data_IF_660243934523
#
_entry.id   IF_660243934523
#
_cell.length_a   1.000
_cell.length_b   1.000
_cell.length_c   1.000
_cell.angle_alpha   90.00
_cell.angle_beta   90.00
_cell.angle_gamma   90.00
#
_symmetry.space_group_name_H-M   'P 1'
#
loop_
_entity.id
_entity.type
_entity.pdbx_description
1 polymer ?
#
# COMPACT_ATOMS: atom_id res chain seq x y z
N UNK A 1 -1.28 -28.43 -52.67
CA UNK A 1 -1.29 -27.11 -51.80
C UNK A 1 -2.94 -27.33 -50.34
N UNK A 2 -3.74 -27.96 -51.00
CA UNK A 2 -5.23 -28.10 -50.67
C UNK A 2 -5.26 -28.87 -48.94
N UNK A 3 -4.38 -29.93 -48.88
CA UNK A 3 -3.92 -30.48 -47.24
C UNK A 3 -3.42 -30.01 -46.59
N UNK A 4 -2.08 -29.11 -46.98
CA UNK A 4 -1.61 -27.90 -45.93
C UNK A 4 -2.71 -27.20 -45.13
N UNK A 5 -3.54 -26.35 -45.79
CA UNK A 5 -4.90 -25.79 -45.36
C UNK A 5 -5.25 -26.11 -44.74
N UNK A 6 -5.91 -27.13 -44.34
CA UNK A 6 -6.66 -27.69 -44.23
C UNK A 6 -6.16 -28.19 -42.63
N UNK A 7 -5.26 -29.07 -42.88
CA UNK A 7 -4.11 -29.27 -41.58
C UNK A 7 -4.29 -27.97 -40.89
N UNK A 8 -3.30 -26.82 -41.15
CA UNK A 8 -3.72 -25.54 -40.45
C UNK A 8 -4.68 -24.84 -40.38
N UNK A 9 -6.24 -25.17 -40.66
CA UNK A 9 -6.55 -24.42 -40.37
C UNK A 9 -7.48 -25.75 -39.22
N UNK A 10 -7.43 -26.98 -39.27
CA UNK A 10 -7.97 -27.87 -37.94
C UNK A 10 -6.78 -28.05 -36.68
N UNK A 11 -5.42 -27.45 -37.04
CA UNK A 11 -4.66 -27.11 -35.81
C UNK A 11 -4.70 -26.46 -35.29
N UNK A 12 -5.40 -25.26 -36.32
CA UNK A 12 -5.86 -23.43 -35.85
C UNK A 12 -7.30 -23.55 -34.90
N UNK A 13 -7.89 -24.82 -35.35
CA UNK A 13 -9.59 -24.60 -34.61
C UNK A 13 -9.57 -25.36 -33.37
N UNK A 14 -8.15 -26.44 -33.34
CA UNK A 14 -8.29 -27.25 -32.03
C UNK A 14 -7.13 -26.08 -31.04
N UNK A 15 -6.26 -25.37 -31.24
CA UNK A 15 -5.50 -24.47 -30.48
C UNK A 15 -6.81 -23.57 -30.58
N UNK A 16 -7.55 -23.04 -31.00
CA UNK A 16 -8.52 -22.00 -30.75
C UNK A 16 -9.73 -22.68 -29.34
N UNK A 17 -9.47 -24.10 -29.14
CA UNK A 17 -11.17 -24.51 -28.11
C UNK A 17 -9.96 -24.74 -27.17
N UNK A 18 -8.91 -25.76 -27.50
CA UNK A 18 -7.88 -25.64 -26.22
C UNK A 18 -7.39 -25.15 -25.45
N UNK A 19 -7.08 -23.79 -25.68
CA UNK A 19 -6.29 -22.64 -25.14
C UNK A 19 -7.55 -21.96 -23.96
N UNK A 20 -8.66 -22.03 -24.68
CA UNK A 20 -9.65 -21.55 -23.21
C UNK A 20 -10.10 -22.76 -22.28
N UNK A 21 -10.09 -23.71 -22.35
CA UNK A 21 -10.21 -25.02 -21.70
C UNK A 21 -8.95 -24.92 -20.69
N UNK A 22 -7.56 -24.97 -21.16
CA UNK A 22 -6.28 -24.88 -20.42
C UNK A 22 -6.25 -23.90 -19.64
N UNK A 23 -6.49 -22.62 -19.90
CA UNK A 23 -6.65 -21.27 -19.06
C UNK A 23 -7.58 -21.22 -17.96
N UNK A 24 -8.75 -22.41 -18.14
CA UNK A 24 -10.03 -22.30 -17.16
C UNK A 24 -9.50 -23.62 -16.43
N UNK A 25 -9.36 -24.64 -16.24
CA UNK A 25 -9.14 -25.97 -16.11
C UNK A 25 -7.73 -25.59 -15.06
N UNK A 26 -6.58 -25.12 -15.77
CA UNK A 26 -5.17 -25.07 -15.28
C UNK A 26 -5.29 -24.54 -13.57
N UNK A 27 -5.90 -23.17 -13.46
CA UNK A 27 -6.22 -22.56 -12.53
C UNK A 27 -6.75 -22.75 -11.50
N UNK A 28 -8.12 -23.79 -11.90
CA UNK A 28 -8.75 -24.70 -10.64
C UNK A 28 -8.26 -25.77 -10.21
N UNK A 29 -7.08 -26.76 -10.69
CA UNK A 29 -6.46 -27.42 -10.77
C UNK A 29 -5.54 -27.07 -9.50
N UNK A 30 -4.65 -25.70 -9.63
CA UNK A 30 -4.04 -24.93 -9.06
C UNK A 30 -4.64 -24.80 -7.78
N UNK A 31 -5.67 -23.73 -7.76
CA UNK A 31 -6.00 -23.71 -6.15
C UNK A 31 -6.44 -25.35 -5.82
N UNK A 32 -7.41 -26.05 -6.21
CA UNK A 32 -7.28 -27.30 -5.47
C UNK A 32 -6.44 -28.13 -4.99
N UNK A 33 -5.08 -28.08 -5.76
CA UNK A 33 -4.06 -28.36 -5.01
C UNK A 33 -3.15 -28.00 -3.85
N UNK A 34 -3.82 -26.56 -3.66
CA UNK A 34 -3.14 -25.23 -3.01
C UNK A 34 -4.13 -25.69 -1.78
N UNK A 35 -5.10 -25.77 -1.55
CA UNK A 35 -6.12 -25.87 -0.72
C UNK A 35 -5.98 -26.84 -0.04
N UNK A 36 -5.70 -28.45 -0.96
CA UNK A 36 -5.67 -29.91 -0.26
C UNK A 36 -4.16 -29.68 0.46
N UNK A 37 -3.47 -29.14 -0.05
CA UNK A 37 -1.98 -28.74 0.98
C UNK A 37 -2.27 -27.29 1.99
N UNK A 38 -2.51 -26.59 1.82
CA UNK A 38 -2.33 -25.15 2.89
C UNK A 38 -3.56 -25.55 4.40
N UNK A 39 -4.58 -26.17 3.78
CA UNK A 39 -5.72 -26.50 4.96
C UNK A 39 -5.21 -27.11 5.93
N UNK A 40 -4.74 -28.16 6.06
CA UNK A 40 -3.86 -29.20 6.87
C UNK A 40 -2.29 -29.45 6.92
N UNK A 41 -1.64 -28.88 5.95
CA UNK A 41 -0.17 -29.23 6.08
C UNK A 41 0.45 -28.19 6.55
N UNK A 42 -0.15 -26.72 6.29
CA UNK A 42 0.86 -25.57 6.30
C UNK A 42 0.37 -25.14 7.92
N UNK A 43 1.60 -23.97 8.08
CA UNK A 43 1.19 -24.37 9.60
C UNK A 43 0.43 -22.90 10.06
N UNK A 44 0.36 -21.80 8.85
CA UNK A 44 -0.99 -20.86 8.59
C UNK A 44 -2.11 -21.17 8.65
N UNK A 45 -2.30 -22.85 8.18
CA UNK A 45 -3.65 -23.30 8.18
C UNK A 45 -4.55 -24.04 9.43
N UNK A 46 -3.26 -23.93 10.60
CA UNK A 46 -3.70 -24.17 11.87
C UNK A 46 -4.35 -23.42 12.33
N UNK A 47 -3.66 -21.87 11.94
CA UNK A 47 -4.48 -20.72 12.52
C UNK A 47 -5.60 -20.66 12.20
N UNK A 48 -7.18 -20.59 13.08
CA UNK A 48 -8.21 -20.20 12.59
C UNK A 48 -8.13 -19.35 11.93
N UNK A 49 -9.26 -19.43 10.73
CA UNK A 49 -9.38 -18.19 9.81
C UNK A 49 -10.31 -18.86 8.22
N UNK A 50 -11.06 -17.66 8.04
CA UNK A 50 -11.36 -17.97 6.03
C UNK A 50 -10.87 -18.91 5.04
N UNK A 51 -11.16 -20.01 4.97
CA UNK A 51 -10.48 -20.81 4.23
C UNK A 51 -10.48 -20.62 3.05
N UNK A 52 -11.22 -19.31 2.43
CA UNK A 52 -10.51 -18.79 0.94
C UNK A 52 -9.84 -17.95 1.00
N UNK A 53 -9.42 -17.35 2.30
CA UNK A 53 -8.24 -16.19 2.51
C UNK A 53 -6.72 -17.43 2.54
N UNK A 54 -6.77 -18.86 3.39
CA UNK A 54 -5.84 -19.37 3.60
C UNK A 54 -5.66 -20.46 1.82
N UNK A 55 -6.36 -20.36 1.40
CA UNK A 55 -6.01 -20.75 -0.42
C UNK A 55 -5.70 -19.75 -0.84
N UNK A 56 -5.80 -18.39 -1.47
CA UNK A 56 -6.18 -17.78 -2.26
C UNK A 56 -5.75 -16.30 -1.69
N UNK A 57 -4.96 -14.83 -2.24
CA UNK A 57 -4.89 -14.07 -1.64
C UNK A 57 -5.62 -13.34 -2.57
N UNK A 58 -6.87 -13.29 -3.50
CA UNK A 58 -7.83 -12.91 -4.50
C UNK A 58 -9.01 -12.29 -3.35
N UNK A 59 -9.38 -12.95 -2.27
CA UNK A 59 -10.31 -12.36 -1.49
C UNK A 59 -9.67 -10.97 -1.33
N UNK A 60 -8.67 -10.97 -0.92
CA UNK A 60 -8.22 -9.33 -0.31
C UNK A 60 -7.76 -8.62 -1.46
N UNK A 61 -7.63 -8.71 -2.36
CA UNK A 61 -7.45 -8.47 -3.61
C UNK A 61 -8.61 -7.54 -4.15
N UNK A 62 -9.86 -8.29 -3.55
CA UNK A 62 -11.42 -7.82 -4.32
C UNK A 62 -11.80 -7.00 -3.69
N UNK A 63 -11.43 -7.26 -2.04
CA UNK A 63 -11.74 -6.55 -0.99
C UNK A 63 -10.95 -4.91 -0.91
N UNK A 64 -9.45 -4.91 -1.42
CA UNK A 64 -8.47 -3.29 -1.69
C UNK A 64 -9.32 -2.75 -3.20
N UNK A 65 -9.81 -4.03 -4.34
CA UNK A 65 -10.33 -3.01 -5.20
C UNK A 65 -11.79 -2.35 -5.16
N UNK A 66 -12.28 -2.86 -3.89
CA UNK A 66 -13.69 -2.33 -3.78
C UNK A 66 -13.66 -1.20 -2.36
N UNK A 67 -11.80 -0.73 -2.30
CA UNK A 67 -11.88 -0.30 -1.22
C UNK A 67 -12.42 -0.60 0.46
N UNK A 68 -12.81 -2.12 0.81
CA UNK A 68 -13.14 -2.49 1.77
C UNK A 68 -12.03 -3.11 2.66
N UNK A 69 -11.19 -3.18 2.20
CA UNK A 69 -10.06 -3.85 2.98
C UNK A 69 -9.70 -3.33 4.60
N UNK A 70 -9.82 -2.15 4.74
CA UNK A 70 -9.25 -2.04 6.43
C UNK A 70 -10.47 -2.18 7.34
N UNK A 71 -12.34 -2.14 6.43
CA UNK A 71 -13.11 -2.80 7.34
C UNK A 71 -13.30 -4.51 7.36
N UNK A 72 -12.73 -5.62 6.61
CA UNK A 72 -12.55 -6.81 6.44
C UNK A 72 -11.55 -7.35 7.59
N UNK A 73 -10.28 -6.25 7.32
CA UNK A 73 -9.09 -6.56 8.24
C UNK A 73 -9.83 -6.63 9.73
N UNK A 74 -10.59 -5.16 9.93
CA UNK A 74 -10.99 -5.34 11.08
C UNK A 74 -12.07 -6.09 11.68
N UNK A 75 -12.95 -6.56 10.79
CA UNK A 75 -14.05 -8.09 11.01
C UNK A 75 -13.28 -9.41 11.43
N UNK A 76 -12.04 -9.57 10.66
CA UNK A 76 -11.48 -10.69 10.63
C UNK A 76 -10.58 -10.75 12.50
N UNK A 77 -9.77 -9.91 12.66
CA UNK A 77 -9.39 -9.34 13.65
C UNK A 77 -10.77 -9.65 15.29
N UNK A 78 -11.87 -9.64 14.92
CA UNK A 78 -12.91 -10.01 15.84
C UNK A 78 -13.16 -11.76 15.67
N UNK A 79 -12.85 -12.36 14.46
CA UNK A 79 -13.14 -13.89 14.58
C UNK A 79 -12.18 -14.42 14.37
N UNK A 80 -10.77 -14.16 13.63
CA UNK A 80 -10.03 -15.22 13.42
C UNK A 80 -8.72 -14.49 12.42
N UNK A 81 -7.29 -14.46 12.57
CA UNK A 81 -6.51 -14.01 11.77
C UNK A 81 -6.42 -14.79 10.50
N UNK A 82 -5.83 -14.28 9.17
CA UNK A 82 -5.74 -15.79 7.99
C UNK A 82 -4.51 -15.56 7.54
N UNK A 83 -4.01 -16.23 6.13
CA UNK A 83 -2.62 -16.55 5.36
C UNK A 83 -1.62 -15.47 5.83
N UNK A 84 -2.09 -14.15 6.59
CA UNK A 84 -1.28 -13.32 6.91
C UNK A 84 -1.55 -13.08 8.48
N UNK A 85 -0.47 -13.08 9.11
CA UNK A 85 -0.84 -13.01 10.56
C UNK A 85 -0.75 -11.39 10.90
N UNK A 86 -2.18 -10.70 11.49
CA UNK A 86 -1.97 -9.59 11.88
C UNK A 86 -2.30 -9.64 13.08
N UNK A 87 -1.74 -9.10 13.93
CA UNK A 87 -1.47 -8.56 15.23
C UNK A 87 -2.58 -7.33 15.86
N UNK A 88 -3.04 -6.90 17.09
CA UNK A 88 -3.64 -5.85 17.48
C UNK A 88 -3.15 -5.47 18.77
N UNK A 89 -2.40 -6.90 19.50
CA UNK A 89 -1.86 -6.61 21.07
C UNK A 89 -0.75 -6.14 20.95
N UNK A 90 -1.11 -5.41 21.89
CA UNK A 90 0.08 -3.94 22.34
C UNK A 90 1.83 -4.64 22.22
N UNK A 91 1.86 -5.99 23.02
CA UNK A 91 2.72 -6.55 22.92
C UNK A 91 3.60 -7.39 21.40
N UNK A 92 2.68 -7.35 20.48
CA UNK A 92 3.29 -7.74 19.13
C UNK A 92 4.05 -6.91 18.67
N UNK A 93 3.82 -5.21 19.17
CA UNK A 93 4.26 -4.12 18.83
C UNK A 93 6.15 -4.30 18.95
N UNK A 94 6.60 -4.71 20.42
CA UNK A 94 7.93 -4.71 20.81
C UNK A 94 8.45 -6.48 19.98
N UNK A 95 7.48 -7.29 20.14
CA UNK A 95 8.28 -8.45 19.03
C UNK A 95 8.30 -8.32 17.55
N UNK A 96 7.26 -7.65 16.96
CA UNK A 96 7.59 -7.30 15.61
C UNK A 96 8.40 -5.95 15.09
N UNK A 97 8.53 -5.13 15.63
CA UNK A 97 9.21 -3.99 15.68
C UNK A 97 10.24 -3.72 16.57
N UNK A 98 9.98 -3.82 17.69
CA UNK A 98 11.25 -3.87 18.67
C UNK A 98 12.79 -4.15 18.50
N UNK A 99 14.05 -3.61 19.43
CA UNK A 99 14.88 -3.89 18.99
C UNK A 99 15.54 -5.22 18.85
N UNK A 100 14.63 -5.95 19.56
CA UNK A 100 15.01 -7.65 19.97
C UNK A 100 14.56 -8.30 18.70
N UNK A 101 13.68 -7.57 17.79
CA UNK A 101 13.31 -8.35 16.72
C UNK A 101 14.45 -8.45 15.71
N UNK A 102 14.89 -9.51 15.67
CA UNK A 102 16.42 -10.00 14.92
C UNK A 102 16.20 -10.39 13.43
N UNK A 103 15.22 -9.81 12.80
CA UNK A 103 15.25 -10.20 11.46
C UNK A 103 13.68 -8.59 11.48
N UNK A 104 14.12 -7.70 10.33
CA UNK A 104 13.64 -6.83 10.09
C UNK A 104 13.13 -7.26 8.78
N UNK A 105 11.70 -7.90 8.32
CA UNK A 105 11.06 -8.58 7.21
C UNK A 105 11.54 -7.30 5.98
N UNK A 106 12.41 -8.23 5.27
CA UNK A 106 12.62 -7.34 3.94
C UNK A 106 11.14 -6.51 3.43
N UNK A 107 11.25 -5.19 2.90
CA UNK A 107 10.39 -4.57 2.34
C UNK A 107 9.94 -5.84 1.24
N UNK A 108 8.37 -5.44 0.86
CA UNK A 108 8.46 -5.63 -0.59
C UNK A 108 9.03 -4.24 -1.73
N UNK A 109 9.87 -4.89 -2.42
CA UNK A 109 10.32 -3.76 -3.19
C UNK A 109 9.37 -3.99 -4.50
N UNK A 110 8.06 -3.38 -4.49
CA UNK A 110 7.18 -2.67 -5.48
C UNK A 110 7.41 -2.18 -6.68
N UNK A 111 8.15 -0.98 -6.08
CA UNK A 111 8.66 -0.14 -7.68
C UNK A 111 9.71 0.79 -6.93
N UNK A 112 10.50 0.89 -7.90
CA UNK A 112 11.76 1.87 -8.39
C UNK A 112 11.07 2.91 -9.18
N UNK A 113 10.93 4.22 -9.05
CA UNK A 113 11.21 5.52 -9.78
C UNK A 113 11.73 5.30 -10.99
N UNK A 114 13.07 4.94 -10.80
CA UNK A 114 14.48 5.15 -11.82
C UNK A 114 15.22 4.13 -11.44
N UNK A 115 15.76 3.24 -12.29
CA UNK A 115 16.82 1.80 -12.18
C UNK A 115 17.71 2.39 -11.26
N UNK A 116 18.72 3.52 -10.91
CA UNK A 116 19.49 4.15 -10.34
C UNK A 116 19.01 4.77 -8.96
N UNK A 117 17.67 4.90 -8.31
CA UNK A 117 17.62 5.28 -7.57
C UNK A 117 17.07 4.23 -6.18
N UNK A 118 17.57 4.60 -5.37
CA UNK A 118 17.36 3.76 -4.10
C UNK A 118 15.92 4.25 -3.28
N UNK A 119 14.81 3.86 -3.00
CA UNK A 119 13.61 4.31 -2.22
C UNK A 119 13.58 3.92 -1.09
N UNK A 120 13.86 4.93 0.11
CA UNK A 120 13.79 4.70 1.49
C UNK A 120 12.70 3.90 1.46
N UNK A 121 11.46 3.93 0.85
CA UNK A 121 10.56 3.39 1.43
C UNK A 121 10.32 1.76 0.84
N UNK A 122 10.88 1.21 0.59
CA UNK A 122 10.87 0.05 -0.52
C UNK A 122 12.15 -0.63 -0.18
N UNK A 123 13.59 -0.20 0.38
CA UNK A 123 14.32 -0.55 0.55
C UNK A 123 14.90 -1.32 1.70
N UNK A 124 15.84 -2.12 1.89
CA UNK A 124 16.16 -2.92 3.16
C UNK A 124 17.54 -3.22 3.29
N UNK A 125 17.58 -3.21 4.90
CA UNK A 125 18.81 -3.92 4.71
C UNK A 125 19.70 -2.46 4.78
N UNK A 126 21.22 -3.28 3.91
CA UNK A 126 22.42 -1.71 4.16
C UNK A 126 21.53 -0.95 3.06
N UNK A 127 20.94 -0.82 2.18
CA UNK A 127 20.34 0.06 1.30
C UNK A 127 18.96 0.81 1.86
N UNK A 128 19.41 0.87 2.87
CA UNK A 128 18.02 1.54 3.86
C UNK A 128 18.59 2.39 4.54
N UNK A 129 18.80 3.87 3.19
CA UNK A 129 19.46 5.24 3.33
C UNK A 129 18.74 6.21 4.58
N UNK A 130 18.24 5.55 5.93
CA UNK A 130 17.90 6.09 7.01
C UNK A 130 18.70 6.99 7.71
N UNK A 131 19.60 6.40 7.41
CA UNK A 131 20.56 7.57 8.47
C UNK A 131 20.80 9.03 7.79
N UNK A 132 20.90 8.71 6.39
CA UNK A 132 20.57 9.93 5.47
C UNK A 132 19.80 11.16 5.84
N UNK A 133 18.32 10.44 6.20
CA UNK A 133 17.28 10.86 6.54
C UNK A 133 17.33 11.71 8.42
N UNK A 134 18.08 10.86 9.24
CA UNK A 134 17.71 10.93 10.48
C UNK A 134 18.18 12.32 11.03
N UNK A 135 18.79 12.91 10.34
CA UNK A 135 19.32 14.63 10.73
C UNK A 135 18.13 15.58 10.38
N UNK A 136 17.07 15.30 9.51
CA UNK A 136 16.52 16.03 9.23
C UNK A 136 14.98 15.98 10.24
N UNK A 137 15.19 14.91 11.27
CA UNK A 137 13.80 14.75 12.75
C UNK A 137 14.29 14.84 13.68
N UNK A 138 16.01 15.39 13.83
CA UNK A 138 16.49 16.03 15.31
C UNK A 138 15.45 16.91 15.74
N UNK A 139 15.77 16.87 16.88
CA UNK A 139 14.57 18.06 17.96
C UNK A 139 15.32 19.11 17.36
N UNK A 140 16.64 19.81 16.95
CA UNK A 140 16.78 20.89 16.46
C UNK A 140 16.46 21.31 14.81
N UNK A 141 16.57 20.01 14.23
CA UNK A 141 15.95 20.00 12.95
C UNK A 141 14.32 20.48 13.07
N UNK A 142 13.77 19.83 13.39
CA UNK A 142 12.12 20.18 13.97
C UNK A 142 11.90 21.83 14.70
N UNK A 143 12.65 21.81 15.25
CA UNK A 143 12.75 22.92 16.00
C UNK A 143 13.03 24.34 14.66
N UNK A 144 14.11 24.25 14.36
CA UNK A 144 14.71 25.31 12.98
C UNK A 144 13.81 25.28 11.95
N UNK A 145 12.40 24.18 11.87
CA UNK A 145 11.56 24.36 10.72
C UNK A 145 10.29 24.93 11.44
N UNK A 146 9.92 24.98 12.90
CA UNK A 146 8.77 25.31 13.09
C UNK A 146 8.72 26.93 12.63
N UNK A 147 9.62 27.84 12.66
CA UNK A 147 8.83 29.32 12.18
C UNK A 147 8.88 29.34 10.73
N UNK A 148 9.07 27.98 9.89
CA UNK A 148 8.61 28.08 8.64
C UNK A 148 6.78 27.37 8.37
N UNK A 149 6.70 26.62 9.15
CA UNK A 149 5.30 26.15 9.35
C UNK A 149 4.29 27.04 10.42
N UNK A 150 4.85 27.70 10.99
CA UNK A 150 3.99 29.06 11.42
C UNK A 150 3.47 29.82 10.44
N UNK A 151 4.53 29.97 9.41
CA UNK A 151 4.30 31.78 8.57
C UNK A 151 3.12 30.80 7.74
N UNK A 152 3.22 29.38 7.34
CA UNK A 152 1.97 28.85 6.38
C UNK A 152 0.59 29.21 7.01
N UNK A 153 0.99 28.55 8.34
CA UNK A 153 -0.44 28.65 9.39
C UNK A 153 -1.27 29.68 9.54
N UNK A 154 -0.10 30.83 9.62
CA UNK A 154 -0.83 32.35 10.03
C UNK A 154 -1.38 33.29 8.85
N UNK A 155 -1.34 32.38 7.48
CA UNK A 155 -1.43 32.63 6.43
C UNK A 155 -2.87 32.44 6.30
N UNK A 156 -3.22 30.82 5.94
CA UNK A 156 -4.08 29.69 6.44
C UNK A 156 -5.33 31.00 7.67
N UNK A 157 -4.64 31.11 8.86
CA UNK A 157 -5.57 31.66 9.63
C UNK A 157 -6.74 32.66 9.32
N UNK A 158 -5.46 34.07 8.35
CA UNK A 158 -6.17 34.93 8.47
C UNK A 158 -6.56 35.17 6.88
N UNK A 159 -6.42 34.26 5.62
CA UNK A 159 -7.35 34.20 4.72
C UNK A 159 -9.03 33.02 5.29
N UNK A 160 -9.22 32.65 6.12
CA UNK A 160 -10.19 32.05 7.27
C UNK A 160 -10.69 32.92 7.54
N UNK A 161 -10.27 33.89 8.14
CA UNK A 161 -10.69 35.09 9.50
C UNK A 161 -11.32 35.83 7.76
N UNK A 162 -10.76 36.42 6.64
CA UNK A 162 -11.34 37.09 5.85
C UNK A 162 -12.59 36.50 5.17
N UNK A 163 -12.54 35.08 4.76
CA UNK A 163 -13.56 34.62 4.31
C UNK A 163 -15.02 34.55 5.30
N UNK A 164 -14.43 34.04 6.66
CA UNK A 164 -15.75 34.64 7.81
C UNK A 164 -16.16 35.89 8.05
N UNK A 165 -15.16 37.25 7.70
CA UNK A 165 -16.17 38.25 7.05
C UNK A 165 -17.03 38.35 6.45
N UNK A 166 -16.69 37.98 5.32
CA UNK A 166 -17.48 37.63 4.30
C UNK A 166 -18.82 37.09 4.20
N UNK A 167 -19.08 36.23 4.97
CA UNK A 167 -20.06 35.13 5.12
C UNK A 167 -19.79 34.23 3.98
N UNK A 168 -18.36 34.11 3.69
CA UNK A 168 -18.19 32.91 2.60
C UNK A 168 -17.89 31.39 2.97
N UNK A 169 -18.98 30.23 2.73
CA UNK A 169 -18.56 29.12 3.01
C UNK A 169 -17.35 28.50 2.53
N UNK A 170 -16.56 27.59 2.73
CA UNK A 170 -15.53 26.91 2.72
C UNK A 170 -15.31 25.60 2.89
N UNK A 171 -14.67 24.74 2.04
CA UNK A 171 -14.48 23.09 2.62
C UNK A 171 -12.96 23.37 3.49
N UNK A 172 -13.11 22.90 4.73
CA UNK A 172 -12.05 23.54 5.34
C UNK A 172 -11.03 21.90 5.03
N UNK A 173 -11.29 20.74 4.23
CA UNK A 173 -10.30 19.52 3.56
C UNK A 173 -9.67 20.09 2.31
N UNK A 174 -10.25 21.31 1.64
CA UNK A 174 -9.44 21.87 0.34
C UNK A 174 -8.41 22.72 1.16
N UNK A 175 -8.52 23.32 2.23
CA UNK A 175 -7.86 24.25 2.73
C UNK A 175 -6.76 23.59 3.74
N UNK A 176 -7.15 22.50 4.14
CA UNK A 176 -5.80 21.64 4.36
C UNK A 176 -4.85 20.88 3.75
N UNK A 177 -5.66 20.75 2.37
CA UNK A 177 -4.46 20.06 1.18
C UNK A 177 -4.33 21.67 0.96
N UNK A 178 -4.16 22.72 0.98
CA UNK A 178 -3.50 23.90 0.26
C UNK A 178 -2.33 24.17 1.37
N UNK A 179 -2.78 23.94 2.73
CA UNK A 179 -2.19 24.05 3.96
C UNK A 179 -0.65 22.80 3.59
N UNK A 180 -1.00 21.50 3.20
CA UNK A 180 0.17 20.81 2.84
C UNK A 180 1.04 20.73 2.11
N UNK A 181 0.24 21.63 0.84
CA UNK A 181 0.82 21.54 -0.46
C UNK A 181 2.41 23.03 0.03
N UNK A 182 1.62 24.18 0.68
CA UNK A 182 2.49 25.37 0.76
C UNK A 182 3.78 25.09 1.88
N UNK A 183 3.42 23.98 2.73
CA UNK A 183 4.36 23.66 3.82
C UNK A 183 5.33 22.67 2.91
N UNK A 184 5.17 21.44 2.07
CA UNK A 184 5.44 20.80 1.40
C UNK A 184 6.16 21.40 0.63
N UNK A 185 6.31 22.56 0.17
CA UNK A 185 6.63 22.94 -1.27
C UNK A 185 8.36 24.17 -0.63
N UNK A 186 7.73 24.82 0.73
CA UNK A 186 9.00 25.24 1.42
C UNK A 186 9.56 24.28 1.89
N UNK A 187 9.36 23.18 2.55
CA UNK A 187 10.03 22.52 2.73
C UNK A 187 11.00 21.29 1.98
N UNK A 188 10.40 21.00 0.80
CA UNK A 188 10.95 20.14 -0.06
C UNK A 188 11.77 20.98 -1.20
N UNK A 189 11.24 21.76 -1.76
CA UNK A 189 11.00 22.59 -2.80
C UNK A 189 11.66 24.15 -2.66
N UNK A 190 11.94 24.64 -1.23
CA UNK A 190 12.06 25.99 -1.36
C UNK A 190 11.40 26.75 -2.05
N UNK A 191 10.14 26.61 -2.63
CA UNK A 191 9.28 27.46 -3.36
C UNK A 191 7.39 27.15 -2.55
N UNK A 192 7.17 28.89 -3.06
CA UNK A 192 5.86 29.11 -2.90
C UNK A 192 4.97 28.62 -3.76
N UNK A 193 4.08 27.95 -3.22
CA UNK A 193 3.00 27.62 -4.64
C UNK A 193 1.42 28.48 -4.50
N UNK A 194 1.50 29.48 -3.29
CA UNK A 194 0.55 30.00 -2.74
C UNK A 194 -0.54 29.76 -3.07
N UNK A 195 -0.78 28.37 -2.88
CA UNK A 195 -2.12 27.57 -2.61
C UNK A 195 -3.29 28.35 -1.56
N UNK A 196 -2.85 29.02 -0.63
CA UNK A 196 -3.40 29.52 0.46
C UNK A 196 -3.57 31.31 0.27
N UNK A 197 -3.23 31.38 -1.13
CA UNK A 197 -3.26 33.12 -1.43
C UNK A 197 -4.58 33.20 -2.02
N UNK A 198 -5.29 32.01 -2.86
CA UNK A 198 -6.45 31.46 -3.64
C UNK A 198 -7.87 31.87 -2.69
#
# INVERSE_FOLDING_TARGET
MAVSVLLLRRLRSYAFCSLPLLATVLPILFLLARAIYRIPFHLLGQIPGPKLRVISHLPHAISGTRGQQPHDVRNLHREYAPDQLSFITPSSWDDIHGHAAANKFHKYGCFKVRPDAQPMLTSSGDEHARAAFAHGFSQRAINDQEPILMVNIDRLLKKQGENIKRDYKFDICEWMRFLSFDVSGDFLLNTQFECLET
#
